data_IF_074708935321
#
_entry.id   IF_074708935321
#
_cell.length_a   1.000
_cell.length_b   1.000
_cell.length_c   1.000
_cell.angle_alpha   90.00
_cell.angle_beta   90.00
_cell.angle_gamma   90.00
#
_symmetry.space_group_name_H-M   'P 1'
#
loop_
_entity.id
_entity.type
_entity.pdbx_description
1 polymer ?
#
# COMPACT_ATOMS: atom_id res chain seq x y z
N UNK A 1 8.55 -5.04 2.50
CA UNK A 1 7.66 -5.10 3.28
C UNK A 1 8.28 -5.41 4.69
N UNK A 2 9.18 -6.32 4.83
CA UNK A 2 10.17 -7.14 5.92
C UNK A 2 11.41 -6.40 6.36
N UNK A 3 11.72 -5.06 5.39
CA UNK A 3 12.54 -4.87 5.45
C UNK A 3 12.60 -3.41 6.80
N UNK A 4 11.40 -3.29 6.88
CA UNK A 4 10.90 -1.88 8.05
C UNK A 4 11.28 -2.99 9.72
N UNK A 5 12.04 -2.57 10.49
CA UNK A 5 12.02 -3.16 11.46
C UNK A 5 11.79 -2.40 12.76
N UNK A 6 10.41 -1.80 12.38
CA UNK A 6 9.24 -0.83 13.28
C UNK A 6 7.89 -1.12 13.56
N UNK A 7 7.33 -1.41 12.64
CA UNK A 7 5.63 -1.66 12.58
C UNK A 7 5.35 -2.78 13.20
N UNK A 8 4.33 -3.10 14.30
CA UNK A 8 4.13 -4.30 14.60
C UNK A 8 3.47 -4.97 13.83
N UNK A 9 2.94 -4.50 12.73
CA UNK A 9 2.46 -5.32 11.41
C UNK A 9 3.40 -6.14 10.66
N UNK A 10 4.85 -5.61 10.30
CA UNK A 10 5.79 -6.53 10.00
C UNK A 10 5.94 -7.63 11.05
N UNK A 11 6.37 -7.67 12.59
CA UNK A 11 6.20 -8.81 13.39
C UNK A 11 4.88 -9.29 13.16
N UNK A 12 4.07 -9.17 13.00
CA UNK A 12 2.71 -10.10 13.16
C UNK A 12 2.69 -10.81 11.52
N UNK A 13 3.29 -9.85 10.35
CA UNK A 13 3.34 -11.00 9.12
C UNK A 13 3.86 -12.10 9.26
N UNK A 14 5.56 -11.22 9.53
CA UNK A 14 6.24 -12.47 10.37
C UNK A 14 5.86 -13.99 11.38
N UNK A 15 4.94 -13.82 11.51
CA UNK A 15 4.97 -14.64 12.95
C UNK A 15 3.69 -15.36 12.00
N UNK A 16 2.78 -14.51 11.25
CA UNK A 16 1.84 -15.54 10.75
C UNK A 16 2.18 -16.49 9.40
N UNK A 17 3.49 -16.02 8.90
CA UNK A 17 4.44 -16.59 7.94
C UNK A 17 4.66 -17.92 8.67
N UNK A 18 5.63 -17.67 9.61
CA UNK A 18 6.04 -18.54 10.47
C UNK A 18 5.40 -19.68 10.84
N UNK A 19 4.31 -19.35 11.78
CA UNK A 19 3.25 -20.22 11.97
C UNK A 19 2.44 -21.21 10.82
N UNK A 20 2.31 -20.37 9.40
CA UNK A 20 1.99 -21.16 8.27
C UNK A 20 2.89 -22.04 7.58
N UNK A 21 4.28 -21.62 7.75
CA UNK A 21 5.15 -22.54 7.04
C UNK A 21 5.15 -23.70 8.36
N UNK A 22 4.93 -23.95 9.38
CA UNK A 22 5.36 -24.74 10.56
C UNK A 22 4.19 -25.30 10.09
N UNK A 23 2.83 -24.84 10.00
CA UNK A 23 1.66 -25.70 9.63
C UNK A 23 1.70 -26.91 8.74
N UNK A 24 2.46 -25.98 7.35
CA UNK A 24 2.54 -26.89 6.48
C UNK A 24 3.74 -27.46 6.28
N UNK A 25 5.02 -27.66 7.21
CA UNK A 25 5.97 -28.65 7.39
C UNK A 25 5.07 -29.71 8.24
N UNK A 26 4.28 -29.27 9.19
CA UNK A 26 3.84 -30.46 10.00
C UNK A 26 3.11 -31.31 9.16
N UNK A 27 1.87 -30.92 8.46
CA UNK A 27 0.97 -31.66 7.41
C UNK A 27 1.20 -32.56 6.83
N UNK A 28 2.84 -31.96 5.63
CA UNK A 28 3.67 -32.32 4.54
C UNK A 28 4.30 -34.06 5.45
N UNK A 29 4.49 -33.64 6.90
CA UNK A 29 5.56 -34.50 7.40
C UNK A 29 4.72 -35.48 8.16
N UNK A 30 3.35 -35.59 7.88
CA UNK A 30 2.36 -35.95 8.98
C UNK A 30 2.65 -36.05 10.56
N UNK A 31 3.17 -35.01 11.07
CA UNK A 31 3.74 -34.77 12.49
C UNK A 31 5.01 -35.83 12.69
N UNK A 32 5.37 -36.32 11.75
CA UNK A 32 6.66 -37.28 12.30
C UNK A 32 7.86 -36.61 12.76
N UNK A 33 8.14 -36.00 13.83
CA UNK A 33 9.04 -36.09 14.96
C UNK A 33 10.60 -36.59 14.34
N UNK A 34 10.83 -37.76 13.42
CA UNK A 34 11.35 -38.32 13.34
C UNK A 34 12.35 -37.48 11.83
N UNK A 35 11.09 -37.38 11.19
CA UNK A 35 11.59 -36.39 9.31
C UNK A 35 12.06 -34.92 10.19
N UNK A 36 11.67 -34.60 10.66
CA UNK A 36 11.29 -33.16 11.10
C UNK A 36 13.04 -32.46 11.93
N UNK A 37 13.22 -33.56 12.82
CA UNK A 37 14.72 -33.25 13.48
C UNK A 37 15.82 -33.25 12.41
N UNK A 38 16.26 -33.87 11.32
CA UNK A 38 17.12 -34.19 10.38
C UNK A 38 16.71 -32.34 9.55
N UNK A 39 15.98 -31.92 9.55
CA UNK A 39 15.59 -30.88 8.90
C UNK A 39 16.43 -29.40 9.23
N UNK A 40 15.86 -29.30 10.36
CA UNK A 40 15.99 -28.67 11.80
C UNK A 40 17.71 -28.65 12.18
N UNK A 41 18.31 -29.75 12.61
CA UNK A 41 19.81 -29.83 12.53
C UNK A 41 20.23 -29.46 11.17
N UNK A 42 20.02 -29.80 9.58
CA UNK A 42 20.60 -28.93 8.86
C UNK A 42 20.75 -27.67 8.36
N UNK A 43 19.21 -26.67 8.93
CA UNK A 43 18.87 -25.74 9.22
C UNK A 43 20.18 -24.85 10.26
N UNK A 44 20.09 -25.56 11.10
CA UNK A 44 20.80 -24.73 12.10
C UNK A 44 22.54 -24.98 12.15
N UNK A 45 22.71 -26.43 12.05
CA UNK A 45 24.40 -26.58 11.70
C UNK A 45 25.07 -25.35 10.43
N UNK A 46 24.27 -25.43 9.73
CA UNK A 46 24.18 -24.59 8.07
C UNK A 46 24.39 -23.11 8.32
N UNK A 47 23.53 -22.62 9.52
CA UNK A 47 23.37 -21.08 10.06
C UNK A 47 25.12 -21.30 10.75
N UNK A 48 25.12 -22.35 11.73
CA UNK A 48 26.29 -21.91 12.53
C UNK A 48 27.38 -22.11 12.28
N UNK A 49 27.90 -22.58 10.52
CA UNK A 49 28.83 -23.27 10.14
C UNK A 49 29.37 -21.68 9.08
N UNK A 50 28.25 -20.94 8.81
CA UNK A 50 28.53 -19.85 7.72
C UNK A 50 28.64 -18.56 8.21
N UNK A 51 27.87 -18.70 9.62
CA UNK A 51 28.35 -17.73 10.81
C UNK A 51 29.64 -17.76 11.06
N UNK A 52 29.97 -18.75 11.89
CA UNK A 52 31.50 -18.72 12.30
C UNK A 52 32.33 -18.72 11.24
N UNK A 53 31.94 -19.28 9.65
CA UNK A 53 33.06 -18.50 8.38
C UNK A 53 33.11 -17.04 8.29
N UNK A 54 31.68 -16.67 8.26
CA UNK A 54 31.92 -15.36 8.29
C UNK A 54 32.43 -14.51 9.05
N UNK A 55 32.65 -14.81 10.57
CA UNK A 55 33.24 -14.67 11.62
C UNK A 55 34.81 -14.57 11.29
N UNK A 56 35.31 -15.85 10.68
CA UNK A 56 36.77 -15.63 10.36
C UNK A 56 37.18 -14.73 9.37
N UNK A 57 36.29 -14.59 8.10
CA UNK A 57 36.72 -13.43 7.15
C UNK A 57 36.35 -12.22 7.87
N UNK A 58 35.52 -12.11 8.98
CA UNK A 58 35.62 -10.71 9.48
C UNK A 58 36.59 -10.32 10.47
N UNK A 59 37.36 -11.35 11.31
CA UNK A 59 38.67 -11.11 12.11
C UNK A 59 39.56 -11.09 11.15
N UNK A 60 39.70 -11.41 10.05
CA UNK A 60 41.23 -10.95 9.04
C UNK A 60 40.91 -9.80 8.27
N UNK A 61 39.46 -9.42 8.24
CA UNK A 61 39.22 -7.79 7.55
C UNK A 61 39.43 -6.63 8.11
N UNK A 62 39.11 -6.76 10.19
CA UNK A 62 39.39 -5.67 10.50
C UNK A 62 40.38 -5.53 11.53
N UNK A 63 41.12 -6.86 12.01
CA UNK A 63 41.92 -7.22 12.72
C UNK A 63 42.02 -6.87 14.00
N UNK A 64 41.39 -6.49 14.84
CA UNK A 64 41.03 -6.08 16.02
C UNK A 64 41.93 -7.15 16.88
N UNK A 65 41.71 -6.09 17.95
CA UNK A 65 42.94 -7.06 19.08
C UNK A 65 42.32 -8.69 19.65
N UNK A 66 43.60 -9.34 19.25
CA UNK A 66 43.21 -10.33 19.50
C UNK A 66 42.75 -11.26 18.33
N UNK A 67 42.43 -10.98 17.14
CA UNK A 67 42.09 -11.47 16.45
C UNK A 67 42.62 -12.41 15.71
N UNK A 68 43.99 -12.96 15.78
CA UNK A 68 44.32 -14.14 15.39
C UNK A 68 43.72 -15.02 16.35
N UNK A 69 43.54 -14.85 17.73
CA UNK A 69 43.39 -16.29 18.38
C UNK A 69 41.42 -16.85 18.24
N UNK A 70 40.66 -15.17 18.09
CA UNK A 70 39.31 -15.64 17.57
C UNK A 70 39.11 -16.06 16.39
N UNK A 71 39.94 -15.90 15.64
CA UNK A 71 39.58 -16.72 13.93
C UNK A 71 40.31 -17.80 13.94
N UNK A 72 41.24 -18.13 14.82
CA UNK A 72 41.57 -19.68 14.98
C UNK A 72 40.08 -20.52 15.92
N UNK A 73 39.80 -20.16 16.66
CA UNK A 73 38.28 -20.72 17.54
C UNK A 73 37.31 -20.86 16.53
N UNK A 74 37.21 -19.63 15.70
CA UNK A 74 35.88 -19.64 14.88
C UNK A 74 36.03 -20.68 13.76
N UNK A 75 37.64 -20.67 13.81
CA UNK A 75 38.17 -21.51 12.37
C UNK A 75 37.74 -22.83 12.51
N UNK A 76 37.59 -23.30 13.98
CA UNK A 76 37.81 -25.06 14.45
C UNK A 76 36.18 -24.59 14.09
N UNK A 77 35.36 -24.12 15.45
CA UNK A 77 34.14 -23.82 15.22
C UNK A 77 33.36 -24.18 13.56
N UNK A 78 33.46 -23.59 12.91
CA UNK A 78 33.41 -23.13 11.45
C UNK A 78 33.70 -25.10 10.74
N UNK A 79 34.93 -25.92 11.05
CA UNK A 79 35.22 -27.25 10.59
C UNK A 79 34.48 -27.99 11.15
N UNK A 80 34.10 -27.76 12.80
CA UNK A 80 33.61 -29.06 13.38
C UNK A 80 32.00 -29.00 13.31
N UNK A 81 31.11 -27.57 12.99
CA UNK A 81 29.96 -27.45 12.86
C UNK A 81 29.89 -28.30 11.34
N UNK A 82 30.87 -27.62 10.32
CA UNK A 82 30.80 -28.37 9.01
C UNK A 82 30.69 -29.90 8.77
N UNK A 83 31.65 -30.18 9.60
CA UNK A 83 31.75 -31.71 9.60
C UNK A 83 30.25 -32.47 10.22
N UNK A 84 30.22 -31.86 11.30
CA UNK A 84 28.87 -32.36 11.75
C UNK A 84 27.38 -32.20 10.69
N UNK A 85 27.19 -30.96 9.59
CA UNK A 85 26.43 -30.72 8.92
C UNK A 85 26.92 -32.23 7.40
N UNK A 86 27.88 -32.27 7.07
CA UNK A 86 28.24 -33.62 6.38
C UNK A 86 27.84 -34.80 6.86
N UNK A 87 27.89 -34.69 7.88
CA UNK A 87 27.73 -36.13 9.24
C UNK A 87 26.21 -36.55 8.87
N UNK A 88 25.94 -35.35 9.26
CA UNK A 88 23.92 -35.29 9.43
C UNK A 88 23.50 -35.65 7.99
N UNK A 89 24.06 -34.94 7.13
CA UNK A 89 23.08 -34.88 5.73
C UNK A 89 23.94 -36.17 4.99
N UNK A 90 24.58 -36.78 5.38
CA UNK A 90 25.39 -38.14 4.66
C UNK A 90 24.52 -39.57 5.32
N UNK A 91 24.61 -39.31 6.54
CA UNK A 91 23.30 -40.26 7.31
C UNK A 91 22.02 -40.14 7.02
N UNK A 92 21.28 -39.15 7.17
CA UNK A 92 20.19 -39.17 6.97
C UNK A 92 19.88 -39.81 5.54
N UNK A 93 20.61 -39.48 4.16
CA UNK A 93 20.39 -40.26 3.33
C UNK A 93 20.12 -41.27 3.68
N UNK A 94 20.88 -42.20 4.03
CA UNK A 94 20.61 -43.46 4.43
C UNK A 94 19.47 -44.50 5.15
N UNK A 95 18.91 -43.50 5.64
CA UNK A 95 17.31 -43.50 6.96
C UNK A 95 16.46 -42.84 5.51
N UNK A 96 16.42 -42.91 4.75
CA UNK A 96 15.75 -42.52 3.16
C UNK A 96 14.94 -41.37 3.92
N UNK A 97 15.66 -40.17 4.76
CA UNK A 97 15.20 -38.74 4.77
C UNK A 97 15.88 -37.91 3.26
N UNK A 98 15.83 -38.23 2.55
CA UNK A 98 15.88 -37.29 1.41
C UNK A 98 15.44 -35.93 1.55
N UNK A 99 14.75 -35.58 2.26
CA UNK A 99 13.89 -34.46 2.20
C UNK A 99 14.62 -32.77 1.87
N UNK A 100 16.05 -33.00 3.45
CA UNK A 100 16.65 -31.71 3.34
C UNK A 100 17.32 -31.44 2.06
N UNK A 101 17.80 -32.13 1.17
CA UNK A 101 18.56 -32.56 0.10
C UNK A 101 17.88 -31.53 -0.96
N UNK A 102 16.43 -31.92 -0.80
CA UNK A 102 15.51 -31.26 -1.94
C UNK A 102 14.72 -30.10 -1.45
N UNK A 103 14.53 -29.42 -0.36
CA UNK A 103 13.83 -28.42 0.29
C UNK A 103 15.06 -27.64 0.38
N UNK A 104 16.27 -28.09 0.94
CA UNK A 104 17.27 -26.46 0.63
C UNK A 104 17.81 -25.68 -0.47
N UNK A 105 18.20 -27.34 -1.16
CA UNK A 105 18.67 -25.86 -2.80
C UNK A 105 17.03 -25.49 -3.51
N UNK A 106 16.20 -26.23 -3.08
CA UNK A 106 14.51 -24.92 -3.71
C UNK A 106 14.49 -24.30 -3.06
N UNK A 107 14.58 -23.51 -1.51
CA UNK A 107 14.79 -22.27 -0.72
C UNK A 107 15.76 -21.85 -1.22
N UNK A 108 16.91 -21.66 -1.74
CA UNK A 108 18.17 -21.18 -2.06
C UNK A 108 17.73 -20.76 -3.71
N UNK A 109 17.27 -21.44 -4.71
CA UNK A 109 16.74 -21.24 -5.62
C UNK A 109 15.41 -20.69 -5.76
N UNK A 110 14.72 -20.27 -4.98
CA UNK A 110 13.60 -19.46 -4.63
C UNK A 110 14.29 -17.71 -4.11
N UNK A 111 14.82 -17.97 -3.00
CA UNK A 111 15.78 -16.87 -2.70
C UNK A 111 16.61 -16.07 -3.74
N UNK A 112 16.80 -16.63 -4.55
CA UNK A 112 18.22 -16.25 -5.74
C UNK A 112 17.20 -15.92 -7.03
N UNK A 113 15.47 -16.36 -7.21
CA UNK A 113 15.01 -16.31 -8.03
C UNK A 113 14.71 -14.61 -7.99
N UNK A 114 14.42 -14.38 -6.58
CA UNK A 114 13.58 -13.49 -6.09
C UNK A 114 14.35 -12.02 -6.55
N UNK A 115 15.89 -12.67 -5.82
CA UNK A 115 16.78 -11.83 -5.71
C UNK A 115 17.16 -11.19 -7.02
N UNK A 116 17.07 -12.08 -8.26
CA UNK A 116 17.81 -12.00 -10.25
C UNK A 116 16.48 -10.99 -10.10
N UNK A 117 15.25 -11.36 -10.10
CA UNK A 117 13.81 -10.34 -10.13
C UNK A 117 13.91 -9.37 -9.75
N UNK A 118 14.38 -8.96 -8.34
CA UNK A 118 14.41 -7.68 -7.86
C UNK A 118 15.76 -6.87 -8.56
N UNK A 119 17.46 -7.62 -8.77
CA UNK A 119 17.98 -6.91 -9.81
C UNK A 119 18.06 -6.74 -10.93
N UNK A 120 16.65 -7.43 -11.88
CA UNK A 120 16.52 -6.77 -13.10
C UNK A 120 15.05 -5.81 -13.22
N UNK A 121 14.35 -5.42 -11.90
CA UNK A 121 13.36 -4.08 -11.72
C UNK A 121 14.45 -3.05 -11.45
N UNK A 122 15.58 -3.23 -11.12
CA UNK A 122 16.35 -2.24 -10.17
C UNK A 122 17.05 -1.69 -11.43
N UNK A 123 17.98 -2.62 -12.15
CA UNK A 123 17.93 -2.38 -14.17
C UNK A 123 17.34 -1.33 -14.62
N UNK A 124 15.85 -1.64 -14.78
CA UNK A 124 15.22 -0.94 -15.73
C UNK A 124 14.81 0.25 -15.12
N UNK A 125 14.79 0.42 -13.84
CA UNK A 125 14.23 1.83 -13.30
C UNK A 125 15.75 2.56 -12.72
N UNK A 126 16.56 2.36 -12.99
CA UNK A 126 17.55 2.87 -13.10
C UNK A 126 17.60 4.35 -13.99
N UNK A 127 17.57 5.02 -13.76
CA UNK A 127 17.50 6.53 -14.29
C UNK A 127 19.16 7.09 -14.72
N UNK A 128 19.15 7.53 -15.79
CA UNK A 128 20.85 8.04 -16.06
C UNK A 128 20.15 9.62 -16.42
N UNK A 129 20.86 10.59 -16.26
CA UNK A 129 20.81 11.75 -16.04
C UNK A 129 20.38 12.52 -17.77
N UNK A 130 20.97 11.62 -18.77
CA UNK A 130 20.69 11.44 -19.88
C UNK A 130 18.93 11.65 -20.35
N UNK A 131 18.73 10.29 -19.25
CA UNK A 131 17.36 9.19 -20.04
C UNK A 131 16.04 10.66 -19.67
N UNK A 132 17.00 11.78 -18.90
CA UNK A 132 15.36 12.93 -18.44
C UNK A 132 15.25 13.81 -19.37
N UNK A 133 14.22 13.38 -20.19
CA UNK A 133 13.38 14.41 -21.51
C UNK A 133 12.38 14.92 -20.65
N UNK A 134 12.07 15.58 -20.61
CA UNK A 134 11.04 16.43 -20.36
C UNK A 134 9.57 16.54 -21.42
N UNK A 135 8.63 15.55 -21.22
CA UNK A 135 7.84 15.75 -22.36
C UNK A 135 6.71 16.30 -22.28
N UNK A 136 6.41 17.27 -22.59
CA UNK A 136 4.99 17.98 -22.08
C UNK A 136 4.16 16.75 -22.58
N UNK A 137 3.45 16.97 -21.30
CA UNK A 137 2.28 15.93 -21.25
C UNK A 137 1.10 16.46 -21.17
N UNK A 138 0.13 16.38 -21.59
CA UNK A 138 -0.91 16.91 -21.72
C UNK A 138 -1.98 16.24 -21.07
N UNK A 139 -2.87 16.64 -20.42
CA UNK A 139 -3.88 16.13 -19.34
C UNK A 139 -5.09 15.65 -19.15
N UNK A 140 -5.78 15.39 -19.65
CA UNK A 140 -7.43 15.31 -19.07
C UNK A 140 -7.87 14.87 -18.42
N UNK A 141 -8.84 14.98 -17.39
CA UNK A 141 -9.19 15.11 -16.31
C UNK A 141 -11.01 14.26 -16.23
N UNK A 142 -11.16 13.47 -15.94
CA UNK A 142 -12.33 12.78 -15.97
C UNK A 142 -12.89 12.17 -14.87
N UNK A 143 -13.91 13.17 -14.50
CA UNK A 143 -14.43 12.41 -13.11
C UNK A 143 -16.02 11.52 -13.12
N UNK A 144 -15.39 10.61 -12.51
CA UNK A 144 -16.56 9.82 -12.37
C UNK A 144 -17.93 10.15 -11.09
N UNK A 145 -18.69 10.41 -11.69
CA UNK A 145 -19.68 10.84 -10.58
C UNK A 145 -21.26 9.59 -10.53
N UNK A 146 -21.83 9.57 -9.90
CA UNK A 146 -23.04 8.86 -9.71
C UNK A 146 -24.20 9.48 -9.76
N UNK A 147 -25.80 8.72 -9.62
CA UNK A 147 -26.99 8.79 -10.21
C UNK A 147 -27.29 10.56 -9.34
N UNK A 148 -26.54 10.90 -8.35
CA UNK A 148 -26.98 11.93 -7.51
C UNK A 148 -25.53 12.96 -7.38
N UNK A 149 -25.91 14.04 -7.51
CA UNK A 149 -25.00 15.36 -7.11
C UNK A 149 -25.04 15.12 -5.65
N UNK A 150 -23.34 15.16 -5.21
CA UNK A 150 -23.57 15.34 -3.21
C UNK A 150 -22.08 15.53 -3.15
N UNK A 151 -21.87 16.33 -1.74
CA UNK A 151 -20.88 17.07 -1.88
C UNK A 151 -19.57 16.53 -1.77
N UNK A 152 -19.46 14.74 -1.82
CA UNK A 152 -18.08 14.20 -2.51
C UNK A 152 -18.07 14.57 -3.98
N UNK A 153 -18.97 14.08 -4.41
CA UNK A 153 -18.87 14.61 -6.21
C UNK A 153 -18.24 16.07 -6.17
N UNK A 154 -18.76 17.16 -5.95
CA UNK A 154 -18.74 18.85 -5.52
C UNK A 154 -17.13 18.64 -5.44
N UNK A 155 -16.81 18.16 -4.40
CA UNK A 155 -15.38 18.44 -3.82
C UNK A 155 -14.29 17.61 -4.56
N UNK A 156 -14.68 16.52 -5.36
CA UNK A 156 -13.74 15.52 -6.69
C UNK A 156 -14.16 16.85 -7.83
N UNK A 157 -15.03 17.34 -8.15
CA UNK A 157 -14.56 18.14 -9.29
C UNK A 157 -14.00 19.64 -8.89
N UNK A 158 -14.37 20.26 -7.61
CA UNK A 158 -12.90 21.03 -7.22
C UNK A 158 -11.76 20.76 -7.24
N UNK A 159 -11.50 19.18 -7.14
CA UNK A 159 -10.66 19.16 -6.98
C UNK A 159 -9.54 18.68 -8.75
N UNK A 160 -10.60 18.49 -9.64
CA UNK A 160 -10.03 17.99 -10.77
C UNK A 160 -10.00 19.63 -11.18
N UNK A 161 -10.92 20.53 -11.24
CA UNK A 161 -10.41 21.61 -11.45
C UNK A 161 -9.31 21.93 -11.41
N UNK A 162 -8.98 22.15 -10.07
CA UNK A 162 -7.15 22.40 -9.49
C UNK A 162 -6.43 21.84 -10.02
N UNK A 163 -6.45 20.70 -11.06
CA UNK A 163 -5.17 20.17 -11.41
C UNK A 163 -5.09 20.86 -12.60
N UNK A 164 -5.87 21.93 -13.27
CA UNK A 164 -5.96 22.85 -14.52
C UNK A 164 -6.20 21.79 -15.40
N UNK A 165 -6.26 20.94 -15.98
CA UNK A 165 -6.70 20.14 -17.30
C UNK A 165 -6.64 20.71 -18.25
N UNK A 166 -6.20 20.58 -19.39
CA UNK A 166 -6.34 20.75 -20.98
C UNK A 166 -7.84 20.83 -21.03
N UNK A 167 -8.56 19.81 -20.62
CA UNK A 167 -9.70 18.99 -21.15
C UNK A 167 -10.16 18.62 -19.44
N UNK A 168 -11.15 19.09 -19.18
CA UNK A 168 -11.97 18.02 -17.95
C UNK A 168 -13.82 18.25 -18.41
N UNK A 169 -14.03 16.71 -17.75
CA UNK A 169 -15.34 16.18 -18.17
C UNK A 169 -15.61 15.41 -17.22
N UNK A 170 -16.97 15.19 -16.58
CA UNK A 170 -17.57 14.51 -15.93
C UNK A 170 -18.59 13.28 -16.70
N UNK A 171 -18.23 11.79 -16.42
CA UNK A 171 -18.89 11.10 -16.77
C UNK A 171 -19.71 10.61 -16.14
N UNK A 172 -20.92 10.14 -16.30
CA UNK A 172 -21.79 9.64 -15.26
C UNK A 172 -22.53 8.44 -16.50
N UNK A 173 -22.11 6.73 -15.98
CA UNK A 173 -22.31 5.72 -16.44
C UNK A 173 -23.98 5.50 -16.05
N UNK A 174 -24.80 5.66 -16.85
CA UNK A 174 -26.32 5.51 -17.10
C UNK A 174 -26.65 3.74 -16.75
N UNK A 175 -27.83 3.68 -16.15
CA UNK A 175 -28.15 2.51 -15.78
C UNK A 175 -29.49 2.34 -16.51
N UNK A 176 -30.34 3.59 -16.00
CA UNK A 176 -31.74 3.73 -16.00
C UNK A 176 -31.91 5.10 -16.27
N UNK A 177 -32.99 5.24 -17.53
CA UNK A 177 -33.32 7.06 -17.79
C UNK A 177 -33.59 8.29 -17.15
N UNK A 178 -34.47 7.35 -15.52
CA UNK A 178 -34.23 8.27 -14.98
C UNK A 178 -33.69 8.77 -13.82
N UNK A 179 -32.47 8.09 -13.90
CA UNK A 179 -31.42 8.51 -12.94
C UNK A 179 -30.74 9.39 -14.22
N UNK A 180 -30.54 9.06 -15.39
CA UNK A 180 -30.08 10.68 -16.14
C UNK A 180 -31.06 11.35 -16.05
N UNK A 181 -32.18 11.41 -15.98
CA UNK A 181 -32.89 12.83 -16.45
C UNK A 181 -32.32 13.37 -14.91
N UNK A 182 -32.74 12.82 -13.54
CA UNK A 182 -32.36 13.47 -12.50
C UNK A 182 -31.25 14.12 -12.16
N UNK A 183 -30.38 13.35 -12.78
CA UNK A 183 -28.54 13.51 -12.54
C UNK A 183 -28.03 15.20 -13.53
N UNK A 184 -29.13 14.99 -15.06
CA UNK A 184 -29.01 16.19 -15.62
C UNK A 184 -30.05 17.33 -15.26
N UNK A 185 -30.99 17.39 -14.15
CA UNK A 185 -31.85 18.59 -13.62
C UNK A 185 -30.94 18.68 -12.65
N UNK A 186 -29.91 18.30 -11.87
CA UNK A 186 -29.33 18.48 -10.42
C UNK A 186 -27.93 19.24 -11.66
N UNK A 187 -27.32 18.52 -12.54
CA UNK A 187 -26.05 19.40 -13.08
C UNK A 187 -26.24 20.79 -13.38
N UNK A 188 -28.11 21.41 -14.05
CA UNK A 188 -28.48 22.40 -14.14
C UNK A 188 -28.89 23.16 -13.61
N UNK A 189 -29.48 22.42 -12.30
CA UNK A 189 -29.89 23.69 -11.20
C UNK A 189 -28.75 23.93 -10.40
N UNK A 190 -27.28 23.13 -10.40
CA UNK A 190 -26.33 23.47 -9.42
C UNK A 190 -25.56 24.41 -10.31
N UNK A 191 -26.12 25.01 -11.17
CA UNK A 191 -24.71 25.62 -12.41
C UNK A 191 -23.64 25.23 -12.13
N UNK A 192 -23.26 23.70 -12.86
CA UNK A 192 -21.93 22.95 -13.37
C UNK A 192 -21.69 23.26 -14.08
N UNK A 193 -20.41 23.78 -14.63
CA UNK A 193 -19.84 24.53 -15.52
C UNK A 193 -18.82 23.27 -16.44
N UNK A 194 -18.78 22.42 -15.50
CA UNK A 194 -18.15 21.30 -16.36
C UNK A 194 -18.77 20.27 -17.20
N UNK A 195 -18.40 20.03 -18.26
CA UNK A 195 -19.10 19.10 -19.16
C UNK A 195 -19.66 17.76 -18.87
N UNK A 196 -21.11 17.71 -18.91
CA UNK A 196 -21.64 16.00 -18.34
C UNK A 196 -21.87 15.45 -19.36
N UNK A 197 -20.75 14.25 -19.29
CA UNK A 197 -21.37 13.33 -20.30
C UNK A 197 -21.58 12.05 -19.79
N UNK A 198 -22.98 11.12 -20.29
CA UNK A 198 -23.56 10.24 -19.95
C UNK A 198 -23.59 9.57 -20.72
N UNK A 199 -23.07 7.83 -20.26
CA UNK A 199 -22.52 7.09 -21.32
C UNK A 199 -23.71 5.69 -20.75
N UNK A 200 -24.47 5.05 -21.47
CA UNK A 200 -25.05 3.96 -21.46
C UNK A 200 -24.92 3.07 -21.02
N UNK A 201 -25.34 2.27 -19.92
CA UNK A 201 -24.93 0.76 -19.79
C UNK A 201 -25.93 -0.13 -19.31
N UNK A 202 -26.33 -0.70 -21.25
CA UNK A 202 -27.56 -1.67 -20.76
C UNK A 202 -27.77 -2.56 -19.71
N UNK A 203 -26.21 -3.42 -19.42
CA UNK A 203 -26.17 -4.39 -18.33
C UNK A 203 -25.37 -4.04 -16.60
N UNK A 204 -25.67 -3.12 -16.40
CA UNK A 204 -25.67 -2.46 -15.73
C UNK A 204 -23.97 -2.53 -14.70
N UNK A 205 -23.41 -2.64 -15.98
CA UNK A 205 -21.49 -2.82 -15.49
C UNK A 205 -21.26 -1.66 -15.98
N UNK A 206 -20.77 -0.98 -14.57
CA UNK A 206 -19.75 0.36 -14.53
C UNK A 206 -18.35 0.70 -15.49
N UNK A 207 -17.30 -0.67 -15.44
CA UNK A 207 -16.31 -0.70 -15.56
C UNK A 207 -16.16 -1.10 -17.27
N UNK A 208 -16.34 -1.71 -18.04
CA UNK A 208 -16.35 -2.03 -19.59
C UNK A 208 -16.75 -0.13 -20.62
N UNK A 209 -17.39 0.35 -20.14
CA UNK A 209 -18.31 1.47 -20.01
C UNK A 209 -17.53 2.82 -19.78
N UNK A 210 -16.88 2.72 -18.86
CA UNK A 210 -15.55 3.65 -18.72
C UNK A 210 -14.38 3.65 -19.33
N UNK A 211 -14.10 2.36 -19.55
CA UNK A 211 -12.61 1.95 -20.57
C UNK A 211 -13.32 2.23 -21.46
N UNK A 212 -14.39 1.63 -22.37
CA UNK A 212 -14.33 2.05 -23.88
C UNK A 212 -14.82 3.76 -23.80
N UNK A 213 -15.29 4.59 -23.24
CA UNK A 213 -14.92 6.24 -23.36
C UNK A 213 -13.74 6.57 -22.89
N UNK A 214 -12.73 5.88 -21.88
CA UNK A 214 -11.45 6.45 -22.13
C UNK A 214 -10.39 6.29 -23.42
N UNK A 215 -10.91 4.84 -23.82
CA UNK A 215 -10.08 4.66 -25.40
C UNK A 215 -10.67 5.25 -26.59
N UNK A 216 -11.67 5.89 -26.53
CA UNK A 216 -12.23 7.19 -27.70
C UNK A 216 -11.76 7.98 -26.91
N UNK A 217 -11.26 8.72 -25.62
CA UNK A 217 -10.02 9.63 -25.12
C UNK A 217 -9.06 9.93 -26.12
N UNK A 218 -8.42 8.67 -25.78
CA UNK A 218 -6.99 8.45 -26.03
C UNK A 218 -6.76 8.40 -27.62
N UNK A 219 -8.19 8.22 -28.08
CA UNK A 219 -7.79 8.26 -29.84
C UNK A 219 -8.11 9.86 -30.18
N UNK A 220 -9.12 10.26 -29.71
CA UNK A 220 -9.19 11.77 -29.64
C UNK A 220 -8.58 12.55 -29.86
N UNK A 221 -7.32 12.17 -28.37
CA UNK A 221 -6.06 13.12 -27.67
C UNK A 221 -5.30 12.27 -27.60
N UNK A 222 -4.06 12.30 -28.84
CA UNK A 222 -3.47 11.81 -28.94
C UNK A 222 -1.76 12.44 -27.96
N UNK A 223 -1.26 11.19 -27.43
CA UNK A 223 -0.36 11.96 -26.07
C UNK A 223 -1.01 12.38 -25.02
N UNK A 224 -2.11 11.78 -24.67
CA UNK A 224 -2.55 12.88 -23.23
C UNK A 224 -2.85 11.59 -22.26
N UNK A 225 -1.95 12.25 -20.95
CA UNK A 225 -2.40 11.63 -19.82
C UNK A 225 -3.75 11.58 -19.09
N UNK A 226 -4.37 10.60 -19.26
CA UNK A 226 -5.90 10.74 -18.93
C UNK A 226 -5.69 10.13 -17.01
N UNK A 227 -6.39 11.48 -16.42
CA UNK A 227 -6.29 11.48 -14.85
C UNK A 227 -7.96 10.80 -14.47
N UNK A 228 -8.38 9.89 -14.16
CA UNK A 228 -9.68 9.41 -13.60
C UNK A 228 -9.70 9.64 -12.25
N UNK A 229 -10.66 10.77 -11.94
CA UNK A 229 -11.06 11.11 -10.65
C UNK A 229 -12.05 10.08 -10.26
N UNK A 230 -12.20 9.77 -8.75
CA UNK A 230 -13.27 8.82 -8.39
C UNK A 230 -13.63 9.47 -7.51
N UNK A 231 -14.95 9.89 -6.58
CA UNK A 231 -14.91 10.42 -5.19
C UNK A 231 -15.63 8.93 -4.82
N UNK A 232 -14.68 8.91 -3.39
CA UNK A 232 -14.57 8.23 -2.49
C UNK A 232 -15.68 8.45 -0.96
N UNK A 233 -16.62 7.71 -0.94
CA UNK A 233 -16.66 7.85 0.54
C UNK A 233 -16.03 7.16 2.40
N UNK A 234 -15.84 8.17 2.86
CA UNK A 234 -15.08 7.24 4.00
C UNK A 234 -15.90 7.44 5.35
N UNK A 235 -16.37 6.13 5.62
CA UNK A 235 -17.24 5.97 6.57
C UNK A 235 -16.43 5.39 8.30
N UNK A 236 -16.86 5.86 9.21
CA UNK A 236 -16.32 6.00 10.38
C UNK A 236 -15.34 4.65 10.87
N UNK A 237 -16.17 3.53 10.18
CA UNK A 237 -16.25 2.01 10.55
C UNK A 237 -16.08 1.25 9.48
N UNK A 238 -14.89 0.45 9.53
CA UNK A 238 -14.05 -0.41 8.60
C UNK A 238 -15.14 -1.54 8.04
N UNK A 239 -15.98 -1.89 8.99
CA UNK A 239 -17.05 -3.14 8.70
C UNK A 239 -18.14 -2.42 7.36
N UNK A 240 -18.13 -1.21 7.64
CA UNK A 240 -19.30 -0.48 6.58
C UNK A 240 -18.38 -0.39 5.34
N UNK A 241 -17.03 -0.35 5.64
CA UNK A 241 -16.34 -0.21 4.24
C UNK A 241 -16.20 -1.09 2.84
N UNK A 242 -16.73 -2.59 3.59
CA UNK A 242 -16.48 -3.80 2.98
C UNK A 242 -17.85 -4.01 1.86
N UNK A 243 -18.74 -2.92 2.44
CA UNK A 243 -20.16 -3.30 1.42
C UNK A 243 -20.02 -2.30 0.44
N UNK A 244 -19.63 -1.14 0.79
CA UNK A 244 -20.16 0.06 -0.11
C UNK A 244 -18.94 0.47 -1.41
N UNK A 245 -17.87 0.05 -1.10
CA UNK A 245 -17.29 0.80 -2.12
C UNK A 245 -16.04 -0.39 -3.24
N UNK A 246 -17.09 -1.73 -3.29
CA UNK A 246 -16.37 -2.76 -3.93
C UNK A 246 -15.72 -2.40 -5.98
N UNK A 247 -16.98 -1.68 -6.22
CA UNK A 247 -16.83 -0.98 -7.54
C UNK A 247 -15.90 -0.37 -8.16
N UNK A 248 -15.49 0.82 -6.96
CA UNK A 248 -14.48 1.29 -7.60
C UNK A 248 -13.05 0.85 -7.14
N UNK A 249 -12.84 -0.16 -6.77
CA UNK A 249 -11.69 -0.81 -6.34
C UNK A 249 -11.60 -2.19 -7.16
N UNK A 250 -12.56 -2.38 -7.64
CA UNK A 250 -12.15 -3.07 -8.97
C UNK A 250 -12.09 -2.81 -10.23
N UNK A 251 -12.54 -0.74 -10.89
CA UNK A 251 -11.88 -0.14 -11.73
C UNK A 251 -10.69 0.25 -11.42
N UNK A 252 -10.03 0.45 -10.04
CA UNK A 252 -8.57 1.07 -9.95
C UNK A 252 -7.82 -0.19 -10.36
N UNK A 253 -8.44 -1.41 -9.91
CA UNK A 253 -7.33 -2.33 -9.89
C UNK A 253 -7.49 -2.56 -11.38
N UNK A 254 -8.46 -2.04 -12.32
CA UNK A 254 -8.40 -2.60 -13.74
C UNK A 254 -7.47 -1.51 -14.21
N UNK A 255 -7.90 -0.30 -14.29
CA UNK A 255 -7.57 1.06 -15.07
C UNK A 255 -5.93 1.26 -14.52
N UNK A 256 -5.16 0.52 -13.87
CA UNK A 256 -4.27 0.80 -12.82
C UNK A 256 -3.34 0.15 -13.96
N UNK A 257 -3.75 -1.26 -14.39
CA UNK A 257 -2.67 -1.79 -15.18
C UNK A 257 -2.65 -1.00 -17.26
N UNK A 258 -3.61 -0.49 -17.06
CA UNK A 258 -4.05 0.79 -18.73
C UNK A 258 -2.96 1.90 -18.57
N UNK A 259 -2.37 1.77 -19.78
CA UNK A 259 -0.88 2.64 -19.74
C UNK A 259 -1.46 4.25 -20.35
N UNK A 260 -0.64 5.08 -19.68
CA UNK A 260 -1.26 6.89 -20.24
C UNK A 260 -2.84 6.57 -19.17
N UNK A 261 -2.90 6.15 -18.14
CA UNK A 261 -4.06 6.30 -17.33
C UNK A 261 -3.63 6.29 -15.73
N UNK A 262 -4.15 7.59 -15.11
CA UNK A 262 -4.13 7.61 -13.78
C UNK A 262 -4.99 7.67 -13.01
N UNK A 263 -5.25 7.06 -11.60
CA UNK A 263 -6.31 6.70 -11.50
C UNK A 263 -6.01 8.02 -10.01
N UNK A 264 -6.72 8.59 -9.53
CA UNK A 264 -7.43 9.66 -8.05
C UNK A 264 -8.48 9.26 -7.55
N UNK A 265 -8.26 9.12 -6.43
CA UNK A 265 -8.99 8.86 -5.37
C UNK A 265 -9.61 10.03 -4.63
N UNK A 266 -10.49 10.74 -4.26
CA UNK A 266 -11.08 11.92 -3.68
C UNK A 266 -11.82 11.42 -2.66
N UNK A 267 -11.04 11.46 -1.42
CA UNK A 267 -12.10 10.88 -0.12
C UNK A 267 -12.84 12.26 0.52
N UNK A 268 -14.13 11.73 0.76
CA UNK A 268 -15.22 12.34 1.58
C UNK A 268 -15.42 11.97 2.35
N UNK A 269 -14.82 12.20 3.88
CA UNK A 269 -15.25 12.01 5.13
C UNK A 269 -16.73 12.18 5.33
N UNK A 270 -17.77 11.32 5.91
CA UNK A 270 -18.97 11.62 6.24
C UNK A 270 -18.56 12.55 7.79
N UNK A 271 -18.86 13.09 8.29
CA UNK A 271 -19.20 13.61 9.03
C UNK A 271 -19.91 12.57 10.20
N UNK A 272 -19.18 11.85 11.57
CA UNK A 272 -20.22 10.86 12.55
C UNK A 272 -21.42 11.81 12.55
N UNK A 273 -22.51 11.37 12.19
CA UNK A 273 -23.47 12.10 13.08
C UNK A 273 -23.24 12.52 14.88
N UNK A 274 -23.24 13.52 15.18
CA UNK A 274 -23.48 13.87 16.24
C UNK A 274 -24.22 13.39 17.22
N UNK A 275 -24.56 12.11 17.56
CA UNK A 275 -25.38 11.66 18.20
C UNK A 275 -26.63 12.85 19.46
N UNK A 276 -27.85 12.48 18.72
CA UNK A 276 -28.50 13.67 19.35
C UNK A 276 -28.48 13.26 21.15
N UNK A 277 -27.77 14.50 21.52
CA UNK A 277 -27.21 14.37 22.71
C UNK A 277 -26.05 15.52 23.73
N UNK A 278 -26.26 16.64 22.79
CA UNK A 278 -25.57 17.38 23.59
C UNK A 278 -26.30 18.78 23.42
N UNK A 279 -27.33 19.05 24.84
CA UNK A 279 -28.06 19.88 25.29
C UNK A 279 -27.39 21.13 24.86
N UNK A 280 -28.06 22.65 23.72
CA UNK A 280 -27.64 24.27 24.11
C UNK A 280 -26.71 23.97 25.07
N UNK A 281 -26.08 24.90 23.99
CA UNK A 281 -25.01 25.96 24.43
C UNK A 281 -24.56 26.86 23.39
N UNK A 282 -24.75 28.00 23.32
CA UNK A 282 -24.31 29.38 22.61
C UNK A 282 -25.31 29.39 21.33
N UNK A 283 -26.80 29.82 21.60
CA UNK A 283 -27.61 30.81 21.52
C UNK A 283 -27.08 32.48 21.81
N UNK A 284 -26.56 33.03 21.06
CA UNK A 284 -26.31 34.31 21.60
C UNK A 284 -28.26 35.02 22.41
N UNK A 285 -27.81 35.22 23.09
CA UNK A 285 -28.75 36.13 24.01
C UNK A 285 -28.75 37.52 23.36
N UNK A 286 -29.75 37.65 22.92
CA UNK A 286 -29.99 39.21 22.80
C UNK A 286 -30.05 39.99 23.68
N UNK A 287 -29.32 40.63 24.26
CA UNK A 287 -29.60 41.70 25.13
C UNK A 287 -30.52 43.20 25.27
N UNK A 288 -30.66 43.44 25.69
CA UNK A 288 -31.83 44.64 25.27
C UNK A 288 -30.98 46.03 24.94
N UNK A 289 -30.07 46.27 25.26
CA UNK A 289 -29.47 47.31 24.80
C UNK A 289 -28.25 46.81 24.10
N UNK A 290 -28.48 47.00 23.02
CA UNK A 290 -27.37 46.68 21.46
C UNK A 290 -25.69 46.56 21.13
N UNK A 291 -25.10 45.86 22.46
CA UNK A 291 -23.60 45.98 22.21
C UNK A 291 -23.27 44.60 21.84
N UNK A 292 -22.37 44.27 21.09
CA UNK A 292 -21.69 42.93 20.79
C UNK A 292 -20.83 42.91 21.60
N UNK A 293 -20.92 41.86 22.54
CA UNK A 293 -19.40 41.44 23.26
C UNK A 293 -19.09 40.05 22.56
N UNK A 294 -18.13 40.75 22.18
CA UNK A 294 -17.24 39.33 21.35
C UNK A 294 -16.82 37.92 22.42
N UNK A 295 -16.29 37.10 21.94
CA UNK A 295 -15.85 36.20 23.18
C UNK A 295 -14.27 35.94 23.67
N UNK A 296 -14.11 36.03 24.86
CA UNK A 296 -12.54 35.86 25.11
C UNK A 296 -11.78 34.51 24.35
N UNK A 297 -10.46 34.82 24.29
CA UNK A 297 -9.77 34.53 23.70
C UNK A 297 -9.37 33.34 24.29
N UNK A 298 -8.97 31.89 24.41
CA UNK A 298 -8.18 30.98 25.17
C UNK A 298 -6.83 31.78 26.09
N UNK A 299 -6.82 30.94 27.05
CA UNK A 299 -5.43 31.27 28.10
C UNK A 299 -4.40 30.83 27.31
N UNK A 300 -3.34 32.29 27.43
CA UNK A 300 -2.04 31.87 26.86
C UNK A 300 -0.92 31.06 28.12
N UNK A 301 -0.53 29.94 27.64
CA UNK A 301 0.49 29.34 27.95
C UNK A 301 2.11 29.90 27.64
N UNK A 302 2.02 31.06 28.60
CA UNK A 302 3.60 31.58 28.86
C UNK A 302 3.58 32.09 30.24
N UNK A 303 3.87 31.77 31.39
CA UNK A 303 4.51 32.55 31.98
C UNK A 303 5.52 31.36 33.14
N UNK A 304 6.81 31.65 33.08
CA UNK A 304 7.82 31.20 33.84
C UNK A 304 9.23 32.12 33.72
N UNK A 305 9.35 33.02 34.30
CA UNK A 305 10.68 33.67 34.81
C UNK A 305 10.60 33.95 36.29
N UNK A 306 11.68 34.00 36.84
CA UNK A 306 12.59 35.17 37.61
C UNK A 306 13.60 35.68 37.44
N UNK A 307 13.93 36.82 37.41
CA UNK A 307 15.05 37.27 37.45
C UNK A 307 15.70 37.30 38.83
N UNK A 308 17.05 37.95 39.03
CA UNK A 308 18.38 37.85 38.30
C UNK A 308 19.42 37.27 39.86
N UNK A 309 20.40 37.26 39.82
CA UNK A 309 21.74 36.89 40.12
C UNK A 309 22.20 38.35 41.21
N UNK A 310 23.07 38.29 41.99
CA UNK A 310 24.84 37.83 41.57
C UNK A 310 24.87 36.55 42.54
#
# INVERSE_FOLDING_TARGET
QLANRGDRLVFSNGVIFLAGMAAVLIIAFGGLTNALIPLYAVGVFTAFTLSQAGMVIHHRRIKEPGWKRNMVVNGVGSIATGIVLVIVAASKFTEGAWVPIVVVPLIIALFSGIKRHYDRVSRVLHVTPESVRREHINHTVVVLVGSNLHRGVIKALDYARSLRPQHLVAVYVSFEEEDRERLEKQWRAFEVDIPLEIVYSPYRELIAPVERYIDELDERWENDTITVVIPEFIVGKWYEHILHNQSALFLKGKLLFRQGTVVTSVPYHVPAAEGNGARASGAPAVSENGEVVSPLPPPDQRADIPHPAP
#
